data_IF_854444791176
#
_entry.id   IF_854444791176
#
_cell.length_a   1.000
_cell.length_b   1.000
_cell.length_c   1.000
_cell.angle_alpha   90.00
_cell.angle_beta   90.00
_cell.angle_gamma   90.00
#
_symmetry.space_group_name_H-M   'P 1'
#
loop_
_entity.id
_entity.type
_entity.pdbx_description
1 polymer ?
#
# COMPACT_ATOMS: atom_id res chain seq x y z
N UNK A 1 -17.27 26.88 -6.85
CA UNK A 1 -17.07 25.75 -4.71
C UNK A 1 -16.06 24.61 -5.28
N UNK A 2 -14.72 25.35 -4.79
CA UNK A 2 -13.80 23.47 -4.81
C UNK A 2 -14.04 22.49 -3.59
N UNK A 3 -14.28 21.63 -3.68
CA UNK A 3 -14.19 20.57 -2.61
C UNK A 3 -12.86 20.12 -2.61
N UNK A 4 -11.90 20.23 -1.02
CA UNK A 4 -10.44 19.56 -1.61
C UNK A 4 -10.61 18.23 -0.67
N UNK A 5 -9.84 17.47 -1.87
CA UNK A 5 -9.94 16.05 -2.08
C UNK A 5 -8.40 15.57 -1.36
N UNK A 6 -8.30 14.78 -1.53
CA UNK A 6 -6.93 13.92 -0.69
C UNK A 6 -7.04 12.23 -1.14
N UNK A 7 -5.93 11.80 -1.32
CA UNK A 7 -5.80 10.52 -1.77
C UNK A 7 -4.64 10.15 -0.62
N UNK A 8 -4.58 8.53 -0.68
CA UNK A 8 -3.60 7.44 0.36
C UNK A 8 -3.32 7.16 -0.83
N UNK A 9 -1.87 6.62 -0.66
CA UNK A 9 -1.32 5.97 -2.18
C UNK A 9 0.10 4.42 -1.00
N UNK A 10 -0.46 3.28 -1.50
CA UNK A 10 0.65 2.12 -1.35
C UNK A 10 1.60 2.30 -2.68
N UNK A 11 2.43 1.82 -2.31
CA UNK A 11 3.80 1.39 -3.51
C UNK A 11 4.57 -0.10 -3.04
N UNK A 12 4.54 -0.63 -4.03
CA UNK A 12 5.59 -2.06 -4.06
C UNK A 12 6.81 -1.54 -5.28
N UNK A 13 7.56 -2.29 -4.28
CA UNK A 13 8.59 -2.52 -5.52
C UNK A 13 8.81 -3.71 -5.97
N UNK A 14 8.95 -3.72 -7.49
CA UNK A 14 9.16 -5.16 -8.06
C UNK A 14 10.48 -5.89 -7.68
N UNK A 15 10.67 -7.02 -7.55
CA UNK A 15 11.04 -8.09 -6.65
C UNK A 15 11.67 -8.80 -7.35
N UNK A 16 12.94 -9.53 -7.60
CA UNK A 16 13.60 -11.01 -8.46
C UNK A 16 12.50 -12.23 -8.16
N UNK A 17 12.39 -11.90 -7.04
CA UNK A 17 11.42 -13.51 -6.51
C UNK A 17 9.73 -13.82 -6.82
N UNK A 18 9.15 -12.00 -7.09
CA UNK A 18 8.06 -12.15 -7.53
C UNK A 18 7.63 -13.05 -8.78
N UNK A 19 6.72 -14.04 -8.43
CA UNK A 19 6.06 -14.76 -9.97
C UNK A 19 5.14 -14.80 -10.33
N UNK A 20 4.43 -13.10 -9.47
CA UNK A 20 2.72 -12.96 -10.27
C UNK A 20 2.74 -11.35 -10.16
N UNK A 21 2.49 -10.60 -11.53
CA UNK A 21 1.96 -9.24 -10.73
C UNK A 21 0.90 -9.14 -9.65
N UNK A 22 0.21 -10.45 -9.39
CA UNK A 22 -0.33 -10.46 -7.92
C UNK A 22 -0.06 -10.32 -7.17
N UNK A 23 1.36 -10.66 -6.57
CA UNK A 23 2.22 -10.18 -5.42
C UNK A 23 2.74 -8.82 -5.04
N UNK A 24 2.89 -8.27 -6.50
CA UNK A 24 3.06 -6.78 -6.50
C UNK A 24 1.92 -6.00 -5.89
N UNK A 25 0.74 -6.63 -7.07
CA UNK A 25 -0.74 -5.43 -6.40
C UNK A 25 -0.73 -5.74 -4.70
N UNK A 26 -0.50 -7.20 -4.07
CA UNK A 26 -0.74 -7.42 -2.74
C UNK A 26 -0.07 -6.44 -1.92
N UNK A 27 1.46 -6.36 -2.60
CA UNK A 27 2.40 -5.40 -1.48
C UNK A 27 2.03 -3.91 -1.13
N UNK A 28 1.61 -3.47 -3.18
CA UNK A 28 0.90 -2.04 -3.02
C UNK A 28 -0.26 -1.96 -2.28
N UNK A 29 -0.92 -2.42 -1.90
CA UNK A 29 -2.50 -2.81 -1.33
C UNK A 29 -2.38 -2.72 -0.07
N UNK A 30 -1.10 -3.60 0.76
CA UNK A 30 -0.78 -4.00 1.94
C UNK A 30 -0.39 -2.29 2.42
N UNK A 31 0.56 -1.84 1.43
CA UNK A 31 1.21 -0.26 1.93
C UNK A 31 0.00 0.75 1.70
N UNK A 32 -0.92 0.78 1.06
CA UNK A 32 -2.34 1.67 0.92
C UNK A 32 -3.19 1.68 2.48
N UNK A 33 -3.22 -0.07 2.80
CA UNK A 33 -4.08 -0.04 3.77
C UNK A 33 -3.36 0.68 4.51
N UNK A 34 -2.06 0.73 4.80
CA UNK A 34 -1.50 1.08 6.06
C UNK A 34 -1.44 2.79 5.95
N UNK A 35 -1.16 3.31 5.05
CA UNK A 35 -1.33 4.98 4.37
C UNK A 35 -3.01 5.05 4.85
N UNK A 36 -3.64 4.49 4.43
CA UNK A 36 -5.02 4.63 5.22
C UNK A 36 -5.29 4.61 6.98
N UNK A 37 -4.36 3.55 7.30
CA UNK A 37 -4.71 3.22 9.05
C UNK A 37 -3.85 4.40 9.80
N UNK A 38 -2.88 4.94 9.29
CA UNK A 38 -1.72 5.55 10.11
C UNK A 38 -2.36 6.92 9.68
N UNK A 39 -3.35 7.61 9.21
CA UNK A 39 -3.81 8.83 9.34
C UNK A 39 -3.99 9.35 7.70
N UNK A 40 -4.09 8.86 7.16
CA UNK A 40 -4.69 9.18 5.30
C UNK A 40 -3.87 9.94 4.75
N UNK A 41 -4.34 10.58 3.37
CA UNK A 41 -3.14 11.66 2.75
C UNK A 41 -1.63 11.45 2.89
N UNK A 42 -1.29 10.05 2.30
CA UNK A 42 0.04 10.21 2.53
C UNK A 42 0.04 8.99 1.72
N UNK A 43 1.69 9.06 1.47
CA UNK A 43 2.19 7.68 0.64
C UNK A 43 3.04 6.70 1.48
N UNK A 44 2.62 5.32 1.32
CA UNK A 44 3.34 4.66 2.62
C UNK A 44 4.37 3.63 0.85
N UNK A 45 5.34 3.19 1.35
CA UNK A 45 6.37 2.64 0.19
C UNK A 45 6.05 1.01 1.01
N UNK A 46 5.65 -0.36 0.14
CA UNK A 46 5.96 -1.33 1.38
C UNK A 46 7.40 -1.79 1.27
N UNK A 47 6.97 -2.33 2.93
CA UNK A 47 8.46 -2.93 3.59
C UNK A 47 8.35 -4.24 4.20
N UNK A 48 9.36 -5.14 4.25
CA UNK A 48 9.39 -5.77 5.13
C UNK A 48 8.52 -5.94 6.61
N UNK A 49 8.57 -4.74 7.17
CA UNK A 49 8.10 -4.49 8.33
C UNK A 49 6.37 -4.88 7.95
N UNK A 50 6.00 -4.52 7.18
CA UNK A 50 4.68 -4.54 6.62
C UNK A 50 3.95 -5.58 6.40
N UNK A 51 5.10 -6.77 6.09
CA UNK A 51 4.15 -7.62 6.17
C UNK A 51 3.50 -8.47 7.35
N UNK A 52 3.64 -8.58 8.52
CA UNK A 52 3.34 -8.63 9.66
C UNK A 52 1.71 -8.43 9.98
N UNK A 53 1.29 -7.30 8.52
CA UNK A 53 -0.06 -7.12 8.63
C UNK A 53 -1.30 -7.50 8.35
N UNK A 54 -2.02 -8.27 8.96
CA UNK A 54 -3.52 -8.83 8.37
C UNK A 54 -4.33 -8.05 6.97
N UNK A 55 -4.02 -8.49 5.95
CA UNK A 55 -4.71 -8.14 4.75
C UNK A 55 -6.00 -8.23 4.96
N UNK A 56 -7.09 -7.61 5.68
CA UNK A 56 -8.44 -8.27 5.39
C UNK A 56 -8.58 -7.59 4.12
N UNK A 57 -9.38 -9.59 3.82
CA UNK A 57 -9.96 -10.02 2.43
C UNK A 57 -11.52 -8.69 2.20
#
# INVERSE_FOLDING_TARGET
>A
MRIPVTISIGVSTIEPDDKSYHEILIRADQALYQAKRTGRNRVVVYDDSIADLPTES
#
